data_IF_453391831091
#
_entry.id   IF_453391831091
#
_cell.length_a   1.000
_cell.length_b   1.000
_cell.length_c   1.000
_cell.angle_alpha   90.00
_cell.angle_beta   90.00
_cell.angle_gamma   90.00
#
_symmetry.space_group_name_H-M   'P 1'
#
loop_
_entity.id
_entity.type
_entity.pdbx_description
1 polymer ?
#
# COMPACT_ATOMS: atom_id res chain seq x y z
N UNK A 1 57.41 34.75 -4.37
CA UNK A 1 56.79 34.04 -5.59
C UNK A 1 56.50 32.71 -4.26
N UNK A 2 54.88 32.37 -4.51
CA UNK A 2 54.38 31.34 -3.73
C UNK A 2 54.29 30.14 -4.70
N UNK A 3 54.45 29.04 -4.08
CA UNK A 3 54.35 28.17 -5.36
C UNK A 3 53.24 27.33 -5.55
N UNK A 4 52.94 26.67 -6.68
CA UNK A 4 51.16 26.29 -6.55
C UNK A 4 50.89 25.45 -5.57
N UNK A 5 51.59 24.98 -4.74
CA UNK A 5 51.52 23.95 -3.61
C UNK A 5 51.08 24.46 -2.55
N UNK A 6 51.97 25.62 -2.18
CA UNK A 6 51.53 26.97 -1.19
C UNK A 6 50.50 27.64 -1.17
N UNK A 7 50.16 27.70 -2.63
CA UNK A 7 48.35 28.32 -2.82
C UNK A 7 47.53 27.61 -2.27
N UNK A 8 47.21 26.11 -3.13
CA UNK A 8 46.36 25.00 -2.55
C UNK A 8 46.35 24.68 -1.00
N UNK A 9 47.73 24.51 -0.57
CA UNK A 9 47.19 24.57 1.04
C UNK A 9 47.16 25.45 1.98
N UNK A 10 46.94 26.95 1.35
CA UNK A 10 46.52 28.05 2.06
C UNK A 10 45.00 28.26 2.37
N UNK A 11 44.68 27.91 0.50
CA UNK A 11 43.70 27.89 0.26
C UNK A 11 42.95 26.87 1.00
N UNK A 12 43.02 25.36 1.21
CA UNK A 12 42.42 24.71 1.89
C UNK A 12 42.24 25.09 3.39
N UNK A 13 43.60 25.55 3.95
CA UNK A 13 43.72 26.05 5.46
C UNK A 13 42.56 27.14 5.68
N UNK A 14 42.11 28.42 4.83
CA UNK A 14 41.62 29.38 5.50
C UNK A 14 40.09 28.96 4.79
N UNK A 15 39.55 28.15 4.11
CA UNK A 15 37.98 27.37 3.48
C UNK A 15 37.78 25.97 4.27
N UNK A 16 38.74 25.70 4.78
CA UNK A 16 38.67 24.20 5.77
C UNK A 16 36.85 23.97 6.09
N UNK A 17 36.12 25.03 7.30
CA UNK A 17 35.26 25.13 7.19
C UNK A 17 33.75 25.39 6.01
N UNK A 18 33.86 25.92 5.17
CA UNK A 18 33.30 25.94 3.96
C UNK A 18 33.17 24.90 3.32
N UNK A 19 34.47 24.22 3.10
CA UNK A 19 34.87 22.83 1.83
C UNK A 19 34.02 21.71 3.21
N UNK A 20 34.30 21.40 4.36
CA UNK A 20 33.78 20.73 5.28
C UNK A 20 31.86 20.32 5.03
N UNK A 21 31.40 21.89 5.29
CA UNK A 21 29.92 22.19 4.53
C UNK A 21 29.66 21.71 3.20
N UNK A 22 30.52 22.11 2.38
CA UNK A 22 30.29 21.67 1.18
C UNK A 22 30.18 20.40 0.64
N UNK A 23 31.29 19.19 1.46
CA UNK A 23 31.57 18.33 1.13
C UNK A 23 30.34 17.44 1.90
N UNK A 24 29.34 17.90 3.27
CA UNK A 24 28.48 17.16 3.72
C UNK A 24 27.33 17.59 2.98
N UNK A 25 27.17 18.29 2.42
CA UNK A 25 25.95 18.34 1.43
C UNK A 25 25.74 18.16 0.24
N UNK A 26 27.33 17.66 -0.27
CA UNK A 26 27.79 16.38 -1.53
C UNK A 26 26.85 15.66 -1.39
N UNK A 27 27.37 14.95 -0.25
CA UNK A 27 27.01 13.44 0.49
C UNK A 27 25.23 13.40 0.78
N UNK A 28 25.11 14.74 1.32
CA UNK A 28 23.70 14.65 1.41
C UNK A 28 22.86 14.00 0.32
N UNK A 29 23.14 14.78 -0.56
CA UNK A 29 22.70 15.04 -2.05
C UNK A 29 22.41 13.68 -3.19
N UNK A 30 24.13 13.25 -2.87
CA UNK A 30 24.45 11.90 -3.27
C UNK A 30 23.74 11.02 -3.03
N UNK A 31 22.94 11.03 -1.39
CA UNK A 31 22.29 9.67 -1.05
C UNK A 31 20.90 9.87 -1.26
N UNK A 32 19.92 11.45 -1.60
CA UNK A 32 19.01 11.37 -2.00
C UNK A 32 18.45 11.57 -2.85
N UNK A 33 19.90 11.58 -4.33
CA UNK A 33 19.70 11.15 -5.70
C UNK A 33 19.71 9.86 -5.48
N UNK A 34 20.42 9.34 -4.96
CA UNK A 34 20.95 7.46 -4.68
C UNK A 34 19.39 7.05 -4.45
N UNK A 35 18.63 7.34 -3.37
CA UNK A 35 17.38 7.14 -2.57
C UNK A 35 16.17 7.05 -3.60
N UNK A 36 16.51 8.20 -4.14
CA UNK A 36 15.11 8.77 -5.32
C UNK A 36 15.48 7.54 -6.79
N UNK A 37 16.95 7.77 -7.15
CA UNK A 37 16.60 6.60 -8.48
C UNK A 37 16.87 4.89 -8.44
N UNK A 38 16.89 4.78 -6.65
CA UNK A 38 16.86 3.27 -6.62
C UNK A 38 15.41 2.68 -5.70
N UNK A 39 14.82 3.56 -5.33
CA UNK A 39 13.25 3.74 -4.53
C UNK A 39 12.57 3.02 -5.90
N UNK A 40 11.77 2.02 -6.36
CA UNK A 40 10.63 1.52 -7.07
C UNK A 40 9.48 2.12 -6.55
N UNK A 41 8.75 2.78 -6.88
CA UNK A 41 7.58 3.44 -6.95
C UNK A 41 6.22 2.14 -7.22
N UNK A 42 5.68 1.86 -6.20
CA UNK A 42 4.60 0.68 -6.67
C UNK A 42 3.49 1.27 -7.44
N UNK A 43 3.45 0.16 -8.17
CA UNK A 43 2.13 0.63 -9.30
C UNK A 43 0.84 0.65 -8.39
N UNK A 44 0.67 -0.09 -7.93
CA UNK A 44 -0.80 0.00 -6.88
C UNK A 44 -0.78 -0.53 -5.36
N UNK A 45 -1.35 0.25 -4.88
CA UNK A 45 -1.28 0.26 -3.12
C UNK A 45 -2.38 -0.85 -2.68
N UNK A 46 -2.61 -1.92 -1.82
CA UNK A 46 -3.66 -2.70 -1.59
C UNK A 46 -3.66 -2.46 0.24
N UNK A 47 -4.83 -2.12 0.62
CA UNK A 47 -4.91 -1.93 2.09
C UNK A 47 -5.47 -3.06 2.95
N UNK A 48 -4.81 -3.96 3.50
CA UNK A 48 -4.69 -5.04 4.59
C UNK A 48 -5.36 -4.56 5.86
N UNK A 49 -6.93 -4.66 6.60
CA UNK A 49 -7.08 -4.65 7.25
C UNK A 49 -7.69 -5.87 7.95
N UNK A 50 -6.52 -6.16 9.01
CA UNK A 50 -7.61 -7.17 9.82
C UNK A 50 -6.60 -7.52 11.33
N UNK A 51 -6.91 -8.15 12.12
CA UNK A 51 -7.01 -8.42 13.24
C UNK A 51 -6.03 -9.95 13.90
N UNK A 52 -5.96 -10.22 12.71
CA UNK A 52 -4.83 -11.35 12.71
C UNK A 52 -2.96 -11.02 12.45
N UNK A 53 -2.53 -11.10 13.52
CA UNK A 53 -1.35 -10.90 13.39
C UNK A 53 -0.45 -11.73 12.11
N UNK A 54 -0.40 -13.47 12.26
CA UNK A 54 0.07 -14.24 11.22
C UNK A 54 -0.54 -13.40 9.90
N UNK A 55 -1.32 -13.03 9.86
CA UNK A 55 -2.26 -12.05 8.18
C UNK A 55 -0.86 -10.91 7.86
N UNK A 56 -1.05 -10.38 8.82
CA UNK A 56 0.16 -9.26 8.91
C UNK A 56 1.53 -9.20 8.09
N UNK A 57 1.78 -11.00 9.23
CA UNK A 57 3.03 -10.78 8.54
C UNK A 57 3.06 -11.58 6.67
N UNK A 58 2.17 -11.98 6.24
CA UNK A 58 1.75 -12.26 4.94
C UNK A 58 2.01 -11.24 3.98
N UNK A 59 2.45 -9.87 4.34
CA UNK A 59 1.76 -8.85 3.55
C UNK A 59 2.51 -9.12 1.70
N UNK A 60 3.55 -9.33 2.28
CA UNK A 60 4.76 -9.77 0.92
C UNK A 60 4.31 -10.81 -0.16
N UNK A 61 3.86 -12.21 0.93
CA UNK A 61 2.88 -12.90 -0.14
C UNK A 61 1.50 -12.15 -0.50
N UNK A 62 1.35 -11.50 -0.18
CA UNK A 62 -0.23 -11.03 -0.43
C UNK A 62 0.36 -10.02 -1.76
N UNK A 63 1.44 -9.19 -1.66
CA UNK A 63 1.90 -8.66 -2.63
C UNK A 63 2.53 -8.90 -3.71
N UNK A 64 3.67 -10.10 -4.14
CA UNK A 64 3.46 -11.50 -5.10
C UNK A 64 2.22 -11.87 -5.38
N UNK A 65 1.47 -11.89 -5.19
CA UNK A 65 0.15 -12.86 -5.58
C UNK A 65 -0.73 -12.02 -6.55
N UNK A 66 -0.56 -10.78 -6.18
CA UNK A 66 -1.60 -9.17 -6.69
C UNK A 66 -0.66 -8.61 -7.73
N UNK A 67 0.90 -8.94 -7.66
CA UNK A 67 2.02 -8.37 -8.73
C UNK A 67 1.72 -9.05 -10.11
N UNK A 68 0.66 -10.39 -10.13
CA UNK A 68 0.72 -10.85 -11.48
C UNK A 68 -0.24 -10.76 -12.20
N UNK A 69 -1.00 -9.59 -11.40
CA UNK A 69 -2.25 -9.08 -12.22
C UNK A 69 -2.43 -7.61 -11.96
N UNK A 70 -1.55 -6.72 -11.84
CA UNK A 70 -1.09 -5.69 -11.96
C UNK A 70 -0.45 -5.17 -13.04
N UNK A 71 -0.61 -4.73 -14.19
CA UNK A 71 0.24 -3.91 -15.07
C UNK A 71 1.34 -2.92 -14.76
N UNK A 72 2.90 -2.92 -15.35
CA UNK A 72 3.06 -1.78 -15.07
C UNK A 72 3.07 -0.39 -15.42
N UNK A 73 2.16 0.54 -14.62
CA UNK A 73 1.29 1.62 -14.38
C UNK A 73 2.45 3.14 -14.30
N UNK A 74 3.43 2.73 -13.57
CA UNK A 74 4.26 3.88 -14.12
C UNK A 74 5.01 4.01 -14.90
N UNK A 75 5.75 2.77 -16.09
CA UNK A 75 6.25 2.63 -17.15
C UNK A 75 8.03 2.49 -16.65
N UNK A 76 8.66 1.99 -15.36
CA UNK A 76 9.70 1.89 -14.56
C UNK A 76 9.71 0.33 -15.44
N UNK A 77 9.25 -0.40 -16.24
CA UNK A 77 9.37 -1.94 -16.58
C UNK A 77 9.87 -2.89 -15.29
N UNK A 78 8.99 -2.58 -14.32
CA UNK A 78 8.80 -3.38 -12.99
C UNK A 78 7.46 -3.13 -12.49
N UNK A 79 6.48 -4.50 -12.24
CA UNK A 79 5.77 -4.63 -11.39
C UNK A 79 5.62 -5.31 -10.30
N UNK A 80 5.38 -3.39 -9.36
CA UNK A 80 5.18 -3.70 -7.63
C UNK A 80 4.30 -3.36 -7.04
N UNK A 81 3.20 -3.91 -6.44
CA UNK A 81 2.52 -3.86 -5.66
C UNK A 81 3.10 -3.45 -4.09
N UNK A 82 2.44 -2.54 -3.40
CA UNK A 82 2.83 -2.27 -1.96
C UNK A 82 1.98 -2.72 -0.73
N UNK A 83 1.67 -3.92 -0.31
CA UNK A 83 0.52 -4.04 0.85
C UNK A 83 0.84 -3.05 2.24
N UNK A 84 -0.11 -1.96 2.34
CA UNK A 84 -0.14 -1.24 3.77
C UNK A 84 -0.93 -2.21 4.77
N UNK A 85 -0.93 -3.06 5.68
CA UNK A 85 -0.87 -3.70 6.49
C UNK A 85 -1.34 -2.89 8.30
N UNK A 86 -2.45 -2.61 8.39
CA UNK A 86 -3.09 -1.84 9.13
C UNK A 86 -3.92 -2.78 10.12
N UNK A 87 -3.24 -3.16 11.71
CA UNK A 87 -3.53 -4.14 12.40
C UNK A 87 -5.34 -2.84 12.92
N UNK A 88 -6.38 -3.56 12.64
CA UNK A 88 -7.76 -3.62 13.76
C UNK A 88 -8.29 -4.17 14.37
N UNK A 89 -8.10 -3.73 15.85
CA UNK A 89 -8.86 -4.60 17.01
C UNK A 89 -10.11 -3.43 17.38
N UNK A 90 -11.31 -5.10 18.29
CA UNK A 90 -12.44 -3.77 18.05
C UNK A 90 -12.23 -4.29 19.87
N UNK A 91 -11.14 -4.73 20.43
CA UNK A 91 -10.81 -5.29 22.08
C UNK A 91 -10.47 -4.09 22.58
N UNK A 92 -11.53 -3.51 23.71
CA UNK A 92 -11.21 -2.27 23.96
C UNK A 92 -10.26 -2.27 25.14
N UNK A 93 -9.99 -3.62 25.47
CA UNK A 93 -8.97 -4.20 26.53
C UNK A 93 -7.78 -3.67 25.82
N UNK A 94 -7.85 -3.55 25.08
CA UNK A 94 -6.15 -3.50 24.25
C UNK A 94 -5.65 -2.17 23.73
N UNK A 95 -6.01 -1.55 24.49
CA UNK A 95 -5.62 -0.07 24.10
C UNK A 95 -4.25 0.47 24.22
N UNK A 96 -3.07 -0.93 24.10
CA UNK A 96 -1.82 -0.64 24.12
C UNK A 96 -1.54 0.30 22.83
N UNK A 97 -1.27 1.20 22.88
CA UNK A 97 -0.47 2.20 21.95
C UNK A 97 -0.48 1.83 20.45
N UNK A 98 -1.06 0.96 19.60
CA UNK A 98 -1.09 0.55 18.45
C UNK A 98 -2.00 2.37 17.72
N UNK A 99 -3.00 2.30 18.39
CA UNK A 99 -3.89 3.08 18.26
C UNK A 99 -3.84 4.26 17.33
N UNK A 100 -2.56 5.35 18.11
CA UNK A 100 -2.61 6.90 17.60
C UNK A 100 -1.85 7.16 16.46
N UNK A 101 -0.87 6.21 16.14
CA UNK A 101 -0.46 5.98 14.30
C UNK A 101 -1.11 5.07 13.41
N UNK A 102 -1.33 4.26 14.10
CA UNK A 102 -2.02 3.71 12.91
C UNK A 102 -3.71 3.96 12.55
N UNK A 103 -4.50 4.54 13.18
CA UNK A 103 -5.96 4.66 13.34
C UNK A 103 -5.44 6.29 12.49
N UNK A 104 -4.28 7.12 12.89
CA UNK A 104 -3.88 7.98 11.87
C UNK A 104 -3.79 7.86 10.69
N UNK A 105 -3.09 6.77 10.47
CA UNK A 105 -2.59 6.13 8.51
C UNK A 105 -4.14 5.63 8.53
N UNK A 106 -4.37 4.70 8.49
CA UNK A 106 -6.11 4.27 8.65
C UNK A 106 -6.94 5.49 7.69
N UNK A 107 -7.21 6.60 8.50
CA UNK A 107 -7.93 7.66 7.77
C UNK A 107 -7.31 8.61 7.09
N UNK A 108 -5.50 8.64 7.20
CA UNK A 108 -5.18 9.09 5.53
C UNK A 108 -5.64 8.86 4.23
N UNK A 109 -5.20 6.85 4.50
CA UNK A 109 -4.98 6.08 3.35
C UNK A 109 -6.90 6.31 2.89
N UNK A 110 -7.73 5.77 3.89
CA UNK A 110 -9.21 5.85 3.34
C UNK A 110 -10.09 7.24 2.87
N UNK A 111 -9.27 8.34 2.85
CA UNK A 111 -9.31 9.60 2.78
C UNK A 111 -8.79 9.94 1.53
N UNK A 112 -8.08 9.25 0.83
CA UNK A 112 -6.82 9.37 -0.30
C UNK A 112 -7.33 8.52 -1.58
N UNK A 113 -6.80 8.40 -2.74
CA UNK A 113 -7.17 7.57 -4.05
C UNK A 113 -6.36 6.29 -3.71
N UNK A 114 -5.02 6.57 -2.81
CA UNK A 114 -3.95 4.93 -2.83
C UNK A 114 -4.47 4.27 -3.15
N UNK A 115 -4.78 3.57 -2.13
CA UNK A 115 -5.70 2.08 -2.26
C UNK A 115 -7.40 1.90 -2.19
N UNK A 116 -7.21 1.56 -3.65
CA UNK A 116 -8.61 1.22 -3.96
C UNK A 116 -9.29 -0.41 -3.93
N UNK A 117 -8.21 -1.50 -3.70
CA UNK A 117 -8.59 -2.42 -3.14
C UNK A 117 -8.07 -2.41 -1.92
N UNK A 118 -9.09 -3.29 -1.11
CA UNK A 118 -8.78 -3.82 0.41
C UNK A 118 -9.21 -5.23 0.96
N UNK A 119 -8.05 -5.60 1.54
CA UNK A 119 -8.54 -6.70 2.03
C UNK A 119 -8.72 -6.58 3.45
N UNK A 120 -10.10 -7.19 3.91
CA UNK A 120 -10.66 -6.97 5.80
C UNK A 120 -11.61 -7.81 5.82
N UNK A 121 -11.31 -7.93 7.44
CA UNK A 121 -12.09 -9.06 8.06
C UNK A 121 -13.46 -8.02 8.47
N UNK A 122 -14.32 -9.26 9.17
CA UNK A 122 -15.40 -8.66 10.26
C UNK A 122 -14.73 -8.11 11.03
N UNK A 123 -13.98 -7.82 12.08
CA UNK A 123 -13.27 -7.02 13.00
C UNK A 123 -13.63 -5.46 12.71
N UNK A 124 -13.18 -4.98 11.25
CA UNK A 124 -12.43 -3.79 10.98
C UNK A 124 -13.95 -3.59 10.61
N UNK A 125 -15.58 -3.99 10.50
CA UNK A 125 -16.84 -3.71 9.97
C UNK A 125 -17.18 -1.99 10.57
N UNK A 126 -17.03 -2.07 11.81
CA UNK A 126 -17.59 -1.00 12.77
C UNK A 126 -16.36 0.63 12.12
N UNK A 127 -15.78 0.26 11.53
CA UNK A 127 -14.28 1.06 11.43
C UNK A 127 -14.23 1.97 10.27
N UNK A 128 -14.43 1.09 9.29
CA UNK A 128 -14.71 0.86 7.65
C UNK A 128 -16.02 1.54 6.84
N UNK A 129 -17.01 1.09 7.95
CA UNK A 129 -18.35 1.15 7.14
C UNK A 129 -18.22 0.62 5.71
N UNK A 130 -18.76 -0.82 5.66
CA UNK A 130 -18.26 -1.17 4.20
C UNK A 130 -19.17 -0.98 3.20
N UNK A 131 -20.50 -0.66 4.11
CA UNK A 131 -21.67 -0.81 2.84
C UNK A 131 -21.84 0.62 2.20
N UNK A 132 -20.95 2.08 3.17
CA UNK A 132 -20.70 3.05 2.85
C UNK A 132 -19.76 3.31 1.77
N UNK A 133 -18.62 2.44 2.18
CA UNK A 133 -17.12 2.42 1.40
C UNK A 133 -17.32 1.60 0.28
N UNK A 134 -17.43 0.73 0.17
CA UNK A 134 -17.11 -0.30 -1.12
C UNK A 134 -18.22 -0.36 -1.79
N UNK A 135 -17.88 -0.60 -3.14
CA UNK A 135 -18.72 -0.69 -4.56
C UNK A 135 -19.24 -1.87 -4.23
N UNK A 136 -20.94 -1.96 -4.76
CA UNK A 136 -21.80 -3.18 -4.65
C UNK A 136 -21.27 -4.06 -5.85
N UNK A 137 -20.80 -5.48 -5.91
CA UNK A 137 -20.40 -6.34 -7.06
C UNK A 137 -21.42 -7.54 -7.09
N UNK A 138 -22.19 -7.03 -6.65
CA UNK A 138 -23.91 -8.30 -6.64
C UNK A 138 -23.66 -8.49 -7.97
N UNK A 139 -24.09 -7.23 -9.17
CA UNK A 139 -24.35 -7.15 -10.55
C UNK A 139 -23.59 -7.15 -11.36
N UNK A 140 -22.34 -7.26 -11.51
CA UNK A 140 -21.17 -7.47 -12.01
C UNK A 140 -20.75 -9.15 -11.87
N UNK A 141 -20.69 -9.54 -10.63
CA UNK A 141 -20.15 -11.03 -10.57
C UNK A 141 -21.38 -11.65 -10.40
N UNK A 142 -22.70 -11.53 -10.79
CA UNK A 142 -24.16 -12.18 -9.98
C UNK A 142 -24.31 -13.78 -10.28
N UNK A 143 -23.12 -14.54 -11.30
CA UNK A 143 -23.13 -15.77 -11.19
C UNK A 143 -21.79 -16.14 -10.47
N UNK A 144 -20.99 -15.59 -9.43
CA UNK A 144 -19.98 -16.47 -8.21
C UNK A 144 -20.88 -16.30 -7.29
N UNK A 145 -20.75 -17.23 -6.66
CA UNK A 145 -21.49 -17.65 -5.04
C UNK A 145 -20.46 -17.43 -4.11
N UNK A 146 -19.00 -16.64 -4.27
CA UNK A 146 -18.23 -16.23 -3.71
C UNK A 146 -18.45 -14.89 -3.28
N UNK A 147 -19.28 -14.35 -4.08
CA UNK A 147 -19.57 -12.84 -4.05
C UNK A 147 -20.87 -12.42 -3.47
N UNK A 148 -20.87 -11.39 -2.32
CA UNK A 148 -22.00 -11.09 -1.95
C UNK A 148 -22.13 -9.89 -1.19
N UNK A 149 -22.91 -8.94 -2.03
CA UNK A 149 -22.73 -7.42 -1.87
C UNK A 149 -21.57 -6.77 -2.35
N UNK A 150 -20.92 -6.41 -1.54
CA UNK A 150 -19.63 -5.89 -1.72
C UNK A 150 -18.40 -6.35 -1.38
N UNK A 151 -18.50 -7.58 -1.21
CA UNK A 151 -17.41 -8.73 -0.97
C UNK A 151 -17.05 -9.58 -1.52
N UNK A 152 -15.94 -10.22 -1.76
CA UNK A 152 -15.52 -11.39 -2.17
C UNK A 152 -14.80 -12.44 -1.35
N UNK A 153 -15.29 -13.47 -0.87
CA UNK A 153 -14.81 -14.31 -0.05
C UNK A 153 -13.36 -15.17 -0.43
N UNK A 154 -12.64 -14.92 0.30
CA UNK A 154 -10.94 -15.27 0.36
C UNK A 154 -10.76 -16.42 1.18
N UNK A 155 -11.53 -16.53 2.33
CA UNK A 155 -11.55 -17.86 2.81
C UNK A 155 -12.15 -19.15 2.55
N UNK A 156 -12.98 -19.18 1.54
CA UNK A 156 -14.07 -19.91 0.50
C UNK A 156 -12.86 -20.57 -0.61
N UNK A 157 -11.37 -19.60 -0.76
CA UNK A 157 -10.90 -19.61 -1.94
C UNK A 157 -9.25 -20.36 -1.52
N UNK A 158 -8.21 -20.58 -2.55
CA UNK A 158 -7.03 -21.10 -2.25
C UNK A 158 -6.02 -20.05 -2.09
N UNK A 159 -6.19 -18.51 -1.47
CA UNK A 159 -6.13 -17.35 -1.82
C UNK A 159 -4.91 -17.39 -0.62
N UNK A 160 -4.99 -17.72 1.07
CA UNK A 160 -4.10 -17.84 1.98
C UNK A 160 -3.23 -19.04 1.80
N UNK A 161 -3.35 -19.92 0.89
CA UNK A 161 -2.45 -21.30 0.54
C UNK A 161 -1.57 -20.14 -0.34
N UNK A 162 -2.20 -19.39 -1.67
CA UNK A 162 -0.53 -18.87 -2.20
C UNK A 162 -0.42 -17.57 -1.75
N UNK A 163 -0.70 -17.36 -0.73
CA UNK A 163 0.27 -16.07 -0.07
C UNK A 163 0.94 -16.51 1.44
N UNK A 164 0.70 -17.98 0.98
CA UNK A 164 1.64 -18.70 2.31
C UNK A 164 0.94 -18.55 3.97
N UNK A 165 -0.27 -18.17 3.98
CA UNK A 165 -0.80 -18.34 5.48
C UNK A 165 -1.43 -19.36 5.75
N UNK A 166 -1.05 -19.99 6.39
CA UNK A 166 -0.93 -21.35 7.33
C UNK A 166 -2.09 -21.43 8.22
N UNK A 167 -2.24 -20.40 9.10
CA UNK A 167 -3.71 -20.10 10.33
C UNK A 167 -4.77 -20.21 9.46
N UNK A 168 -5.67 -20.32 10.26
CA UNK A 168 -6.91 -20.27 10.50
C UNK A 168 -8.01 -19.09 10.48
N UNK A 169 -8.56 -18.50 9.62
CA UNK A 169 -9.81 -17.14 9.49
C UNK A 169 -10.82 -17.45 9.05
N UNK A 170 -11.74 -16.78 10.18
CA UNK A 170 -12.95 -17.03 10.18
C UNK A 170 -13.84 -16.39 8.85
N UNK A 171 -13.00 -15.27 8.47
CA UNK A 171 -13.54 -14.41 7.45
C UNK A 171 -12.41 -13.49 7.27
N UNK A 172 -12.10 -13.54 5.58
CA UNK A 172 -11.70 -12.63 4.97
C UNK A 172 -12.26 -12.11 3.07
N UNK A 173 -12.02 -11.02 3.36
CA UNK A 173 -13.06 -10.29 2.26
C UNK A 173 -11.94 -9.75 1.42
N UNK A 174 -12.52 -9.58 0.11
CA UNK A 174 -11.48 -8.30 -0.91
C UNK A 174 -12.72 -7.37 -1.35
N UNK A 175 -12.86 -6.21 -1.57
CA UNK A 175 -13.81 -5.48 -1.48
C UNK A 175 -12.71 -4.32 -2.67
N UNK A 176 -13.26 -3.69 -3.39
CA UNK A 176 -13.20 -2.37 -4.53
C UNK A 176 -13.76 -1.15 -3.52
N UNK A 177 -13.14 -0.02 -3.37
CA UNK A 177 -13.97 0.96 -2.97
C UNK A 177 -14.60 1.94 -4.24
N UNK A 178 -15.57 2.72 -3.69
CA UNK A 178 -16.69 3.50 -4.25
C UNK A 178 -15.96 4.80 -4.63
N UNK A 179 -16.22 4.95 -6.06
CA UNK A 179 -15.81 6.17 -6.33
C UNK A 179 -16.58 7.40 -5.67
N UNK A 180 -15.83 8.29 -4.72
CA UNK A 180 -16.70 9.44 -4.23
C UNK A 180 -15.44 10.19 -3.97
N UNK A 181 -16.09 11.86 -3.78
CA UNK A 181 -14.90 12.99 -3.30
C UNK A 181 -14.37 12.86 -1.65
N UNK A 182 -13.10 12.67 -1.71
CA UNK A 182 -12.50 12.83 -0.21
C UNK A 182 -12.21 13.68 0.07
N UNK A 183 -11.43 13.42 1.47
CA UNK A 183 -10.60 15.09 2.08
C UNK A 183 -9.56 15.49 1.11
N UNK A 184 -8.89 13.86 0.59
CA UNK A 184 -7.44 14.06 0.26
C UNK A 184 -7.82 13.68 -1.48
N UNK A 185 -8.81 13.31 -2.02
CA UNK A 185 -9.01 13.18 -3.27
C UNK A 185 -10.36 13.42 -3.69
N UNK A 186 -10.29 14.17 -5.03
CA UNK A 186 -11.46 14.28 -6.07
C UNK A 186 -12.02 13.20 -6.52
N UNK A 187 -13.34 13.23 -7.03
CA UNK A 187 -14.03 12.18 -7.84
C UNK A 187 -13.20 11.97 -9.01
N UNK A 188 -12.89 12.26 -9.63
CA UNK A 188 -11.86 12.42 -10.62
C UNK A 188 -10.30 11.58 -10.21
N UNK A 189 -9.95 11.86 -9.40
CA UNK A 189 -8.70 10.74 -9.15
C UNK A 189 -9.28 9.31 -8.83
N UNK A 190 -10.75 9.34 -7.31
CA UNK A 190 -11.07 8.10 -7.88
C UNK A 190 -11.13 7.51 -8.57
N UNK A 191 -11.76 8.06 -9.45
CA UNK A 191 -11.95 7.07 -10.75
C UNK A 191 -11.04 6.67 -11.33
N UNK A 192 -10.21 7.60 -11.63
CA UNK A 192 -8.75 7.09 -12.34
C UNK A 192 -8.39 5.86 -11.95
N UNK A 193 -8.20 6.16 -10.44
CA UNK A 193 -7.75 4.60 -9.35
C UNK A 193 -8.67 3.17 -9.63
N UNK A 194 -9.90 3.96 -9.38
CA UNK A 194 -11.02 2.64 -9.86
C UNK A 194 -10.52 1.91 -11.33
N UNK A 195 -10.89 2.81 -12.43
CA UNK A 195 -10.68 2.09 -13.63
C UNK A 195 -9.18 1.49 -13.92
N UNK A 196 -8.12 1.74 -13.01
CA UNK A 196 -7.36 0.65 -12.89
C UNK A 196 -7.28 -0.53 -11.92
N UNK A 197 -7.82 -0.48 -10.91
CA UNK A 197 -8.05 -1.37 -9.99
C UNK A 197 -9.19 -2.60 -9.98
N UNK A 198 -9.85 -2.06 -10.70
CA UNK A 198 -11.44 -3.08 -10.99
C UNK A 198 -10.65 -4.00 -11.98
N UNK A 199 -10.23 -3.73 -13.46
CA UNK A 199 -9.73 -4.74 -13.91
C UNK A 199 -8.64 -6.14 -13.38
N UNK A 200 -7.81 -5.57 -12.33
CA UNK A 200 -7.01 -6.07 -11.16
C UNK A 200 -8.11 -7.18 -10.29
N UNK A 201 -8.91 -6.31 -10.05
CA UNK A 201 -10.35 -7.38 -9.05
C UNK A 201 -10.54 -8.40 -10.18
N UNK A 202 -11.40 -8.21 -11.03
CA UNK A 202 -11.76 -9.03 -12.58
C UNK A 202 -11.08 -10.54 -12.17
N UNK A 203 -9.76 -10.38 -12.74
CA UNK A 203 -9.13 -10.91 -12.99
C UNK A 203 -8.38 -11.55 -11.37
N UNK A 204 -8.15 -11.29 -10.35
CA UNK A 204 -7.85 -11.94 -9.14
C UNK A 204 -9.11 -13.32 -9.14
N UNK A 205 -10.62 -12.20 -9.20
CA UNK A 205 -11.98 -13.47 -8.76
C UNK A 205 -11.82 -13.83 -9.47
N UNK A 206 -11.78 -14.14 -11.29
CA UNK A 206 -11.67 -15.11 -11.93
C UNK A 206 -10.85 -16.35 -11.64
N UNK A 207 -9.37 -15.76 -11.20
CA UNK A 207 -8.19 -16.38 -10.59
C UNK A 207 -8.86 -17.43 -9.51
N UNK A 208 -9.55 -16.88 -8.60
CA UNK A 208 -9.80 -17.53 -7.00
C UNK A 208 -10.96 -18.28 -7.48
N UNK A 209 -11.87 -18.32 -8.30
CA UNK A 209 -13.38 -19.02 -8.12
C UNK A 209 -13.19 -20.38 -9.26
N UNK A 210 -11.89 -20.75 -9.93
CA UNK A 210 -11.96 -21.77 -10.16
C UNK A 210 -11.66 -23.44 -9.58
#
# INVERSE_FOLDING_TARGET
HYTLRQRIGNFFYHNKWWMGIAAFFAVVIGVLIYDDVTTVEPDMIILQLSADSELALRTEGTAQYFEQFVPDLNGDGQVKVAVYCIPVTNDPNNSTNYYNGDSSKLVVEMQSSSAMLVLADSACEDTIMPEQTFQDLSQQFSDNPLVSGYSFDLTKTDFLKKIGYEGELDDLYLGIRKVQKLMFATEEKMQASYDQAFPVLEQVISDLSK
#
